data_IF_363120530275
#
_entry.id   IF_363120530275
#
_cell.length_a   1.000
_cell.length_b   1.000
_cell.length_c   1.000
_cell.angle_alpha   90.00
_cell.angle_beta   90.00
_cell.angle_gamma   90.00
#
_symmetry.space_group_name_H-M   'P 1'
#
loop_
_entity.id
_entity.type
_entity.pdbx_description
1 polymer ?
#
# COMPACT_ATOMS: atom_id res chain seq x y z
N UNK A 1 27.01 8.03 9.47
CA UNK A 1 26.14 9.30 8.88
C UNK A 1 26.09 8.45 7.21
N UNK A 2 25.66 7.30 7.26
CA UNK A 2 25.86 7.03 5.53
C UNK A 2 24.62 7.15 4.94
N UNK A 3 24.39 8.11 4.30
CA UNK A 3 23.09 8.53 3.49
C UNK A 3 23.58 7.73 1.83
N UNK A 4 22.27 7.43 1.36
CA UNK A 4 22.37 6.63 0.05
C UNK A 4 21.31 6.90 -0.53
N UNK A 5 21.68 7.73 -1.84
CA UNK A 5 20.68 8.03 -2.55
C UNK A 5 20.42 6.50 -3.76
N UNK A 6 19.05 6.76 -3.50
CA UNK A 6 18.08 5.58 -4.71
C UNK A 6 17.04 5.97 -5.23
N UNK A 7 16.75 4.66 -6.31
CA UNK A 7 15.37 5.84 -7.27
C UNK A 7 14.77 4.07 -6.87
N UNK A 8 13.26 4.78 -6.96
CA UNK A 8 12.24 4.05 -6.76
C UNK A 8 11.50 4.26 -7.71
N UNK A 9 10.42 3.31 -8.06
CA UNK A 9 9.35 3.48 -9.13
C UNK A 9 8.12 3.03 -8.29
N UNK A 10 7.11 3.95 -9.08
CA UNK A 10 6.02 3.77 -7.66
C UNK A 10 4.63 4.03 -8.85
N UNK A 11 3.61 3.46 -9.12
CA UNK A 11 2.76 4.00 -10.18
C UNK A 11 3.51 4.48 -11.49
N UNK A 12 4.39 3.89 -12.00
CA UNK A 12 4.40 4.56 -13.26
C UNK A 12 5.81 5.50 -13.68
N UNK A 13 6.10 5.93 -12.07
CA UNK A 13 6.91 6.96 -11.89
C UNK A 13 8.05 6.73 -10.92
N UNK A 14 8.94 7.34 -11.40
CA UNK A 14 10.42 7.25 -10.61
C UNK A 14 11.02 7.99 -9.82
N UNK A 15 11.23 8.23 -8.44
CA UNK A 15 11.09 9.18 -7.66
C UNK A 15 12.50 8.43 -6.87
N UNK A 16 13.50 10.03 -6.66
CA UNK A 16 14.86 9.91 -6.51
C UNK A 16 14.24 9.98 -4.70
N UNK A 17 15.21 9.42 -3.84
CA UNK A 17 14.97 8.98 -2.46
C UNK A 17 16.56 9.72 -1.89
N UNK A 18 16.92 10.12 -1.34
CA UNK A 18 17.68 10.16 0.25
C UNK A 18 17.70 9.48 1.45
N UNK A 19 18.27 8.09 1.59
CA UNK A 19 17.94 7.52 2.63
C UNK A 19 19.02 7.11 3.47
N UNK A 20 18.73 6.68 4.64
CA UNK A 20 20.06 5.87 4.87
C UNK A 20 20.12 4.34 4.78
N UNK A 21 21.49 4.37 4.96
CA UNK A 21 22.05 2.67 4.20
C UNK A 21 21.31 1.57 4.67
N UNK A 22 21.11 1.64 6.08
CA UNK A 22 20.38 0.56 7.00
C UNK A 22 18.57 0.25 6.92
N UNK A 23 18.70 1.19 5.61
CA UNK A 23 16.73 2.03 5.31
C UNK A 23 17.08 1.02 3.88
N UNK A 24 17.53 0.71 2.83
CA UNK A 24 17.75 0.58 1.67
C UNK A 24 16.84 -1.01 1.80
N UNK A 25 16.86 -1.65 2.19
CA UNK A 25 16.15 -2.78 2.34
C UNK A 25 14.66 -3.13 2.29
N UNK A 26 14.42 -2.12 3.66
CA UNK A 26 13.13 -1.51 3.57
C UNK A 26 12.14 -1.15 2.67
N UNK A 27 12.94 -0.10 2.28
CA UNK A 27 12.28 1.00 1.28
C UNK A 27 12.01 -0.03 -0.17
N UNK A 28 13.02 -0.83 -0.58
CA UNK A 28 12.76 -1.26 -2.02
C UNK A 28 11.56 -2.37 -1.49
N UNK A 29 11.67 -3.24 -1.00
CA UNK A 29 10.65 -3.72 -0.13
C UNK A 29 9.09 -3.40 -0.19
N UNK A 30 9.38 -1.85 0.36
CA UNK A 30 8.09 -1.50 0.82
C UNK A 30 7.83 -0.99 -0.73
N UNK A 31 8.80 -0.58 -1.82
CA UNK A 31 8.08 0.00 -2.92
C UNK A 31 7.57 -1.08 -3.48
N UNK A 32 7.70 -2.48 -3.58
CA UNK A 32 7.54 -3.75 -4.34
C UNK A 32 6.40 -3.95 -3.94
N UNK A 33 5.82 -3.77 -2.41
CA UNK A 33 4.62 -4.19 -2.14
C UNK A 33 3.54 -2.82 -2.66
N UNK A 34 4.00 -1.86 -2.59
CA UNK A 34 2.84 -1.24 -3.02
C UNK A 34 2.75 -1.51 -4.79
N UNK A 35 3.94 -1.81 -5.49
CA UNK A 35 3.73 -2.07 -6.53
C UNK A 35 2.82 -3.44 -6.97
N UNK A 36 2.89 -4.10 -6.32
CA UNK A 36 1.83 -5.53 -5.99
C UNK A 36 0.38 -5.33 -5.39
N UNK A 37 0.47 -4.33 -4.57
CA UNK A 37 -0.98 -3.64 -4.49
C UNK A 37 -1.73 -2.97 -5.45
N UNK A 38 -0.98 -2.13 -6.18
CA UNK A 38 -1.93 -1.27 -6.90
C UNK A 38 -2.01 -2.02 -8.26
N UNK A 39 -1.56 -3.45 -8.41
CA UNK A 39 -1.69 -4.40 -9.82
C UNK A 39 -2.77 -4.86 -9.41
N UNK A 40 -2.59 -5.04 -7.74
CA UNK A 40 -4.19 -6.20 -7.54
C UNK A 40 -5.42 -5.51 -7.91
N UNK A 41 -5.34 -3.90 -7.26
CA UNK A 41 -6.61 -3.17 -7.29
C UNK A 41 -6.79 -2.63 -9.04
N UNK A 42 -5.52 -2.98 -9.82
CA UNK A 42 -6.15 -3.05 -11.44
C UNK A 42 -6.82 -4.03 -12.49
N UNK A 43 -6.48 -5.14 -11.46
CA UNK A 43 -7.08 -6.27 -11.57
C UNK A 43 -8.50 -6.76 -11.24
N UNK A 44 -8.69 -6.34 -10.08
CA UNK A 44 -9.98 -7.03 -9.42
C UNK A 44 -11.43 -5.36 -9.48
N UNK A 45 -10.55 -4.64 -9.89
CA UNK A 45 -11.72 -3.37 -10.24
C UNK A 45 -11.46 -2.31 -11.42
N UNK A 46 -11.72 -1.87 -11.95
CA UNK A 46 -12.20 -1.28 -13.54
C UNK A 46 -11.71 0.09 -12.96
N UNK A 47 -10.12 0.28 -12.09
CA UNK A 47 -9.99 1.56 -11.65
C UNK A 47 -8.35 1.65 -12.61
N UNK A 48 -8.41 2.54 -13.85
CA UNK A 48 -7.29 2.64 -14.00
C UNK A 48 -6.45 4.39 -13.66
N UNK A 49 -7.28 5.32 -12.95
CA UNK A 49 -6.37 6.44 -12.27
C UNK A 49 -5.37 5.96 -11.06
N UNK A 50 -4.20 6.49 -11.97
CA UNK A 50 -3.07 6.07 -10.51
C UNK A 50 -3.34 6.95 -9.48
N UNK A 51 -3.66 8.13 -9.47
CA UNK A 51 -4.00 8.55 -8.61
C UNK A 51 -5.05 8.10 -7.44
N UNK A 52 -5.82 7.54 -7.76
CA UNK A 52 -7.27 6.74 -7.05
C UNK A 52 -6.45 5.56 -6.57
N UNK A 53 -5.67 4.67 -7.29
CA UNK A 53 -5.05 3.40 -7.20
C UNK A 53 -4.04 3.71 -5.76
N UNK A 54 -3.57 4.38 -6.05
CA UNK A 54 -2.26 5.08 -4.40
C UNK A 54 -3.23 5.51 -3.74
N UNK A 55 -4.39 5.87 -3.63
CA UNK A 55 -5.41 6.66 -2.39
C UNK A 55 -5.65 5.33 -1.64
N UNK A 56 -5.96 4.43 -3.13
CA UNK A 56 -6.22 2.48 -2.01
C UNK A 56 -5.44 2.30 -1.58
N UNK A 57 -4.16 1.72 -2.36
CA UNK A 57 -3.40 1.60 -1.45
C UNK A 57 -2.76 2.17 0.02
N UNK A 58 -2.61 3.48 -0.29
CA UNK A 58 -2.24 4.50 0.76
C UNK A 58 -3.40 3.70 1.98
N UNK A 59 -4.42 3.66 1.37
CA UNK A 59 -5.71 3.49 3.15
C UNK A 59 -5.42 1.89 3.34
N UNK A 60 -5.19 1.18 2.32
CA UNK A 60 -5.29 -0.59 3.00
C UNK A 60 -4.13 -0.06 3.79
N UNK A 61 -2.79 0.15 3.85
CA UNK A 61 -0.96 0.17 4.24
C UNK A 61 -1.29 1.31 5.46
N UNK A 62 -2.81 1.94 5.76
CA UNK A 62 -2.55 2.86 7.24
C UNK A 62 -3.31 2.11 7.77
N UNK A 63 -5.01 1.26 7.38
CA UNK A 63 -5.43 0.79 8.01
C UNK A 63 -4.77 -0.74 8.92
N UNK A 64 -4.18 -1.11 8.34
CA UNK A 64 -3.15 -2.18 8.67
C UNK A 64 -2.18 -1.87 9.86
N UNK A 65 -1.47 -0.35 9.52
CA UNK A 65 -0.66 0.36 10.60
C UNK A 65 -1.84 0.64 12.06
N UNK A 66 -2.84 1.08 11.73
CA UNK A 66 -3.55 1.06 12.72
C UNK A 66 -4.48 -0.01 13.40
N UNK A 67 -4.70 -0.85 12.96
CA UNK A 67 -4.48 -2.24 13.23
C UNK A 67 -3.42 -2.88 14.56
N UNK A 68 -2.75 -2.49 13.46
CA UNK A 68 -1.64 -3.46 14.31
C UNK A 68 -1.01 -2.73 15.60
N UNK A 69 -1.11 -1.07 16.02
CA UNK A 69 -0.90 -0.40 16.17
C UNK A 69 -2.07 -0.40 17.75
N UNK A 70 -3.39 -0.97 17.57
CA UNK A 70 -4.22 -0.73 18.03
C UNK A 70 -4.49 -2.12 19.36
N UNK A 71 -3.85 -3.08 18.86
CA UNK A 71 -3.33 -4.79 19.57
C UNK A 71 -1.66 -5.30 19.08
N UNK A 72 -1.75 -5.07 20.72
CA UNK A 72 -0.77 -5.91 20.90
C UNK A 72 -0.60 -7.63 20.12
N UNK A 73 -1.40 -8.18 20.69
CA UNK A 73 -1.27 -9.54 20.19
C UNK A 73 -2.39 -9.80 18.62
N UNK A 74 -1.89 -10.24 17.85
CA UNK A 74 -3.08 -10.26 16.43
C UNK A 74 -2.94 -11.35 15.95
N UNK A 75 -3.41 -12.26 16.18
CA UNK A 75 -3.02 -13.39 15.31
C UNK A 75 -3.43 -13.35 13.53
N UNK A 76 -2.25 -13.89 12.60
CA UNK A 76 -2.47 -13.77 11.39
C UNK A 76 -3.64 -13.90 10.91
N UNK A 77 -4.55 -14.56 11.30
CA UNK A 77 -5.77 -14.82 10.71
C UNK A 77 -6.96 -13.40 10.97
N UNK A 78 -6.64 -13.24 12.46
CA UNK A 78 -7.56 -11.42 12.28
C UNK A 78 -6.86 -10.39 11.51
N UNK A 79 -5.57 -10.79 10.98
CA UNK A 79 -4.92 -9.84 10.23
C UNK A 79 -5.59 -9.56 8.80
N UNK A 80 -5.46 -10.68 8.64
CA UNK A 80 -6.44 -11.79 6.89
C UNK A 80 -7.78 -10.80 6.81
N UNK A 81 -8.59 -11.07 8.23
CA UNK A 81 -9.46 -10.86 7.88
C UNK A 81 -10.18 -9.24 7.73
N UNK A 82 -9.42 -8.18 8.80
CA UNK A 82 -9.17 -7.09 8.80
C UNK A 82 -9.15 -6.93 7.22
N UNK A 83 -8.14 -7.11 6.24
CA UNK A 83 -8.13 -6.49 5.64
C UNK A 83 -8.85 -6.91 4.18
N UNK A 84 -9.09 -7.91 4.50
CA UNK A 84 -10.48 -8.53 3.60
C UNK A 84 -11.70 -7.37 4.10
N UNK A 85 -11.99 -7.36 5.06
CA UNK A 85 -13.11 -6.40 5.39
C UNK A 85 -12.96 -4.41 5.23
N UNK A 86 -11.55 -3.94 4.85
CA UNK A 86 -10.78 -3.06 4.61
C UNK A 86 -11.29 -3.26 2.68
N UNK A 87 -10.46 -3.84 2.08
CA UNK A 87 -11.09 -4.34 0.52
C UNK A 87 -12.43 -3.93 0.24
N UNK A 88 -13.49 -4.83 0.72
CA UNK A 88 -15.04 -4.56 0.84
C UNK A 88 -15.09 -3.32 0.84
N UNK A 89 -14.81 -2.67 1.82
CA UNK A 89 -15.00 -0.86 2.08
C UNK A 89 -14.38 0.00 1.10
N UNK A 90 -13.49 -0.42 0.79
CA UNK A 90 -13.08 0.57 -0.61
C UNK A 90 -13.64 0.10 -2.15
N UNK A 91 -13.96 -1.48 -2.12
CA UNK A 91 -14.50 -1.71 -3.10
C UNK A 91 -16.41 -0.99 -2.98
N UNK A 92 -16.93 -0.98 -2.13
CA UNK A 92 -18.04 0.18 -2.14
C UNK A 92 -18.27 1.13 -2.06
N UNK A 93 -17.23 2.56 -1.87
CA UNK A 93 -16.86 3.21 -1.86
C UNK A 93 -16.44 3.53 -3.47
N UNK A 94 -15.64 2.59 -4.09
CA UNK A 94 -15.55 2.70 -5.52
C UNK A 94 -16.71 2.84 -6.54
N UNK A 95 -17.77 1.59 -5.82
CA UNK A 95 -19.11 1.65 -6.94
C UNK A 95 -20.14 2.84 -6.25
N UNK A 96 -19.96 3.63 -5.56
CA UNK A 96 -20.99 4.77 -5.20
C UNK A 96 -19.74 5.58 -6.13
N UNK A 97 -18.44 5.65 -6.04
CA UNK A 97 -17.49 7.02 -6.82
C UNK A 97 -18.01 6.78 -8.61
N UNK A 98 -18.02 5.70 -8.97
CA UNK A 98 -18.27 5.31 -10.60
C UNK A 98 -19.58 5.51 -10.85
N UNK A 99 -20.97 5.33 -10.30
CA UNK A 99 -21.94 5.11 -10.44
C UNK A 99 -22.66 6.78 -10.23
#
# INVERSE_FOLDING_TARGET
>A
MNKLKIKVSIAGRTYPLTINRDEEENIRKAATKIEAIIKQFESNYAVKDKQDLLAMCALQLSSKVENSEGKTFVDKTDLDRNIDAIEAKISAILERSFT
#
